data_IF_454581263515
#
_entry.id   IF_454581263515
#
_cell.length_a   1.000
_cell.length_b   1.000
_cell.length_c   1.000
_cell.angle_alpha   90.00
_cell.angle_beta   90.00
_cell.angle_gamma   90.00
#
_symmetry.space_group_name_H-M   'P 1'
#
loop_
_entity.id
_entity.type
_entity.pdbx_description
1 polymer ?
#
# COMPACT_ATOMS: atom_id res chain seq x y z
N UNK A 1 11.50 4.92 -23.46
CA UNK A 1 11.96 4.68 -21.35
C UNK A 1 10.82 4.60 -21.35
N UNK A 2 11.00 3.74 -20.57
CA UNK A 2 9.66 3.70 -19.32
C UNK A 2 9.50 4.83 -18.57
N UNK A 3 8.47 5.69 -18.49
CA UNK A 3 8.42 6.47 -17.57
C UNK A 3 8.48 6.01 -16.26
N UNK A 4 8.83 6.67 -15.64
CA UNK A 4 8.92 6.10 -13.88
C UNK A 4 7.85 6.76 -13.13
N UNK A 5 7.06 6.29 -12.86
CA UNK A 5 5.94 6.32 -11.91
C UNK A 5 6.51 6.66 -10.34
N UNK A 6 6.09 7.78 -10.00
CA UNK A 6 6.28 8.00 -8.26
C UNK A 6 5.27 7.24 -7.58
N UNK A 7 5.55 7.04 -6.50
CA UNK A 7 3.94 6.84 -5.20
C UNK A 7 4.46 7.73 -4.20
N UNK A 8 3.72 8.43 -3.30
CA UNK A 8 4.27 9.24 -2.32
C UNK A 8 3.47 8.45 -1.03
N UNK A 9 3.83 8.05 0.02
CA UNK A 9 3.32 7.23 1.39
C UNK A 9 2.85 7.71 2.07
N UNK A 10 1.87 7.35 3.01
CA UNK A 10 1.42 8.16 4.30
C UNK A 10 1.06 9.74 4.28
N UNK A 11 -0.05 10.28 3.57
CA UNK A 11 -0.32 10.96 3.01
C UNK A 11 -0.90 11.72 4.48
N UNK A 12 -1.11 12.92 4.90
CA UNK A 12 -2.26 13.19 6.40
C UNK A 12 -2.98 14.17 6.30
N UNK A 13 -2.70 15.10 4.96
CA UNK A 13 -3.11 16.33 5.15
C UNK A 13 -3.79 16.42 3.42
N UNK A 14 -4.45 17.51 3.47
CA UNK A 14 -4.88 18.29 2.32
C UNK A 14 -3.54 18.88 1.10
N UNK A 15 -3.16 19.63 2.10
CA UNK A 15 -1.55 20.17 1.72
C UNK A 15 -1.02 19.14 1.10
N UNK A 16 -0.91 17.71 2.12
CA UNK A 16 0.08 16.80 1.54
C UNK A 16 -0.44 16.37 -0.45
N UNK A 17 -1.74 16.11 -0.53
CA UNK A 17 -2.37 15.91 -1.37
C UNK A 17 -2.33 16.48 -2.66
N UNK A 18 -2.40 17.81 -2.46
CA UNK A 18 -2.06 18.99 -3.00
C UNK A 18 -0.65 19.36 -3.77
N UNK A 19 0.24 18.89 -2.62
CA UNK A 19 1.39 18.70 -3.01
C UNK A 19 2.14 18.03 -4.13
N UNK A 20 1.72 16.47 -3.63
CA UNK A 20 1.98 15.09 -4.46
C UNK A 20 1.17 15.54 -5.59
N UNK A 21 0.21 16.12 -5.91
CA UNK A 21 -0.63 16.39 -7.15
C UNK A 21 0.06 16.82 -7.84
N UNK A 22 0.39 17.85 -7.69
CA UNK A 22 1.30 19.05 -8.28
C UNK A 22 2.67 18.72 -8.55
N UNK A 23 3.09 17.73 -7.90
CA UNK A 23 4.18 17.06 -8.19
C UNK A 23 4.37 15.85 -9.25
N UNK A 24 3.63 15.52 -10.15
CA UNK A 24 3.20 14.54 -10.80
C UNK A 24 3.48 13.10 -10.26
N UNK A 25 2.94 12.89 -8.92
CA UNK A 25 3.05 11.75 -8.61
C UNK A 25 1.76 10.67 -9.11
N UNK A 26 2.09 9.50 -9.59
CA UNK A 26 1.31 8.51 -10.10
C UNK A 26 0.07 7.87 -9.14
N UNK A 27 0.23 8.30 -7.62
CA UNK A 27 0.20 7.15 -6.43
C UNK A 27 0.06 8.16 -5.59
N UNK A 28 -0.59 8.29 -4.37
CA UNK A 28 -1.15 8.38 -3.77
C UNK A 28 -1.53 7.49 -2.25
N UNK A 29 -0.64 7.36 -1.38
CA UNK A 29 -0.57 6.31 -0.61
C UNK A 29 -1.80 6.53 0.85
N UNK A 30 -2.27 6.05 1.59
CA UNK A 30 -3.46 6.35 2.71
C UNK A 30 -2.49 5.43 3.66
N UNK A 31 -2.17 5.66 4.88
CA UNK A 31 -2.03 4.19 6.04
C UNK A 31 -2.96 3.99 6.83
N UNK A 32 -3.50 2.60 6.37
CA UNK A 32 -4.46 2.52 7.73
C UNK A 32 -4.07 1.20 8.67
N UNK A 33 -2.85 1.33 8.99
CA UNK A 33 -2.22 0.40 9.92
C UNK A 33 -2.60 1.49 11.55
N UNK A 34 -3.20 0.88 12.05
CA UNK A 34 -3.35 2.17 13.29
C UNK A 34 -2.03 2.42 13.90
N UNK A 35 -0.69 1.29 14.06
CA UNK A 35 0.31 0.98 14.75
C UNK A 35 1.31 2.15 14.21
N UNK A 36 1.37 3.23 12.76
CA UNK A 36 1.61 3.67 12.21
C UNK A 36 1.78 5.52 12.51
N UNK A 37 2.87 5.99 12.79
CA UNK A 37 2.58 7.66 13.04
C UNK A 37 1.64 8.11 11.53
N UNK A 38 1.43 7.37 10.56
CA UNK A 38 1.27 8.05 9.26
C UNK A 38 0.01 7.05 9.17
N UNK A 39 -0.75 6.77 10.22
CA UNK A 39 -2.09 6.29 10.33
C UNK A 39 -3.59 7.08 9.91
N UNK A 40 -4.26 7.10 9.18
CA UNK A 40 -5.28 7.94 8.83
C UNK A 40 -6.77 7.16 9.30
N UNK A 41 -7.68 7.55 9.61
CA UNK A 41 -9.21 7.11 9.90
C UNK A 41 -9.98 7.21 8.73
N UNK A 42 -10.54 6.32 8.22
CA UNK A 42 -11.50 6.12 7.21
C UNK A 42 -11.99 7.25 7.32
N UNK A 43 -12.49 8.10 7.78
CA UNK A 43 -13.24 9.50 7.45
C UNK A 43 -12.34 10.67 7.09
N UNK A 44 -10.94 11.02 7.79
CA UNK A 44 -10.06 11.39 7.45
C UNK A 44 -10.03 10.81 5.58
N UNK A 45 -9.07 9.73 5.46
CA UNK A 45 -8.83 9.36 4.03
C UNK A 45 -9.96 9.46 3.40
N UNK A 46 -11.27 9.76 3.44
CA UNK A 46 -12.38 10.12 2.24
C UNK A 46 -12.00 11.26 1.70
N UNK A 47 -11.93 12.22 2.97
CA UNK A 47 -11.84 13.49 2.56
C UNK A 47 -10.58 14.22 1.74
N UNK A 48 -9.30 13.38 2.11
CA UNK A 48 -8.55 13.10 1.58
C UNK A 48 -8.09 12.58 -0.10
N UNK A 49 -9.14 11.48 -0.20
CA UNK A 49 -8.79 10.57 -1.42
C UNK A 49 -10.04 11.92 -2.36
N UNK A 50 -11.27 12.43 -1.93
CA UNK A 50 -11.99 13.18 -2.78
C UNK A 50 -11.45 14.39 -3.02
N UNK A 51 -10.15 14.72 -2.37
CA UNK A 51 -9.74 16.01 -2.90
C UNK A 51 -8.62 15.78 -3.79
N UNK A 52 -8.02 14.40 -4.23
CA UNK A 52 -6.87 13.99 -5.28
C UNK A 52 -8.02 14.38 -6.52
N UNK A 53 -7.14 14.58 -7.37
CA UNK A 53 -7.29 14.96 -8.94
C UNK A 53 -7.51 13.76 -9.58
N UNK A 54 -8.35 13.52 -10.54
CA UNK A 54 -8.23 12.47 -11.68
C UNK A 54 -6.66 12.18 -12.38
N UNK A 55 -6.55 11.05 -12.45
CA UNK A 55 -4.83 10.53 -12.48
C UNK A 55 -3.85 9.95 -11.22
N UNK A 56 -4.33 10.75 -10.30
CA UNK A 56 -3.99 10.27 -8.87
C UNK A 56 -4.49 9.20 -8.32
N UNK A 57 -3.67 8.06 -8.45
CA UNK A 57 -4.20 7.12 -7.80
C UNK A 57 -4.02 6.71 -6.24
N UNK A 58 -5.53 6.52 -5.58
CA UNK A 58 -5.56 6.17 -4.30
C UNK A 58 -5.10 4.87 -3.72
N UNK A 59 -4.17 4.56 -3.37
CA UNK A 59 -3.85 3.59 -2.41
C UNK A 59 -4.16 3.57 -1.46
N UNK A 60 -4.61 2.57 -0.89
CA UNK A 60 -5.12 2.24 0.82
C UNK A 60 -3.90 1.37 1.00
N UNK A 61 -3.13 1.57 2.27
CA UNK A 61 -1.41 0.59 2.50
C UNK A 61 -2.98 0.29 3.77
N UNK A 62 -2.69 -1.27 4.04
CA UNK A 62 -2.93 -1.97 4.85
C UNK A 62 -2.21 -3.22 5.53
N UNK A 63 -2.30 -3.57 6.87
CA UNK A 63 -1.03 -4.34 7.46
C UNK A 63 -2.20 -5.68 8.42
N UNK A 64 -2.01 -6.97 7.61
CA UNK A 64 -2.68 -8.44 7.91
C UNK A 64 -4.31 -7.65 8.40
N UNK A 65 -5.12 -7.07 7.55
CA UNK A 65 -6.57 -6.61 7.86
C UNK A 65 -7.25 -8.10 7.51
N UNK A 66 -8.20 -8.25 8.62
CA UNK A 66 -8.97 -8.49 8.63
C UNK A 66 -10.37 -8.17 7.64
N UNK A 67 -11.63 -8.73 6.83
CA UNK A 67 -12.41 -8.78 6.21
C UNK A 67 -13.61 -7.21 6.37
N UNK A 68 -13.70 -7.54 7.95
CA UNK A 68 -14.43 -6.34 8.34
C UNK A 68 -13.65 -4.86 8.60
N UNK A 69 -12.45 -4.84 8.50
CA UNK A 69 -12.09 -3.92 8.36
C UNK A 69 -11.70 -3.13 7.07
N UNK A 70 -11.38 -4.01 6.24
CA UNK A 70 -10.88 -3.76 4.72
C UNK A 70 -12.47 -3.00 4.10
N UNK A 71 -13.25 -4.03 4.65
CA UNK A 71 -15.05 -3.62 4.42
C UNK A 71 -15.37 -2.42 4.80
N UNK A 72 -15.23 -1.87 6.21
CA UNK A 72 -15.35 -0.36 6.34
C UNK A 72 -14.36 0.70 5.51
N UNK A 73 -13.34 0.27 5.38
CA UNK A 73 -12.26 1.10 4.44
C UNK A 73 -12.89 1.76 2.90
N UNK A 74 -12.96 0.37 2.53
CA UNK A 74 -13.84 0.33 0.97
C UNK A 74 -14.95 0.98 1.04
N UNK A 75 -16.03 0.88 1.84
CA UNK A 75 -16.96 1.21 1.69
C UNK A 75 -17.11 2.82 1.82
N UNK A 76 -15.97 2.98 2.55
CA UNK A 76 -15.43 4.45 3.07
C UNK A 76 -15.42 5.34 1.99
N UNK A 77 -13.80 5.40 1.71
CA UNK A 77 -13.06 6.01 0.67
C UNK A 77 -13.10 5.38 -0.48
N UNK A 78 -12.75 6.42 -1.45
CA UNK A 78 -12.92 6.30 -2.61
C UNK A 78 -11.02 5.76 -3.14
N UNK A 79 -11.15 4.66 -3.47
CA UNK A 79 -9.70 3.69 -3.73
C UNK A 79 -9.80 3.61 -4.86
N UNK A 80 -8.36 3.34 -5.52
CA UNK A 80 -8.05 2.85 -7.36
C UNK A 80 -7.39 1.23 -6.93
N UNK A 81 -6.56 1.32 -5.49
CA UNK A 81 -5.88 -0.07 -5.31
C UNK A 81 -5.54 -0.11 -4.35
N UNK A 82 -5.64 -1.48 -3.42
CA UNK A 82 -5.46 -1.61 -2.10
C UNK A 82 -3.66 -2.66 -2.17
N UNK A 83 -2.60 -1.86 -1.20
CA UNK A 83 -1.53 -2.23 -1.09
C UNK A 83 -1.21 -3.45 0.35
N UNK A 84 -1.03 -4.53 0.40
CA UNK A 84 -1.04 -5.15 1.37
C UNK A 84 0.52 -5.70 1.68
N UNK A 85 0.96 -4.73 3.18
CA UNK A 85 1.97 -5.16 3.45
C UNK A 85 2.34 -5.81 4.91
N UNK A 86 1.17 -6.74 4.86
CA UNK A 86 0.91 -7.59 6.11
C UNK A 86 2.44 -8.97 5.92
N UNK A 87 1.40 -9.92 6.37
CA UNK A 87 1.94 -11.39 6.35
C UNK A 87 0.72 -12.54 5.31
N UNK A 88 0.22 -11.23 4.46
CA UNK A 88 -0.87 -11.98 3.77
C UNK A 88 -0.65 -13.10 2.65
N UNK A 89 -0.43 -14.03 2.86
CA UNK A 89 -0.51 -15.19 1.76
C UNK A 89 -0.83 -14.79 0.83
N UNK A 90 -0.27 -16.04 -0.58
CA UNK A 90 -0.44 -15.73 -1.73
C UNK A 90 -1.82 -15.78 -2.10
N UNK A 91 -2.94 -17.01 -1.32
CA UNK A 91 -3.75 -17.02 -1.05
C UNK A 91 -5.01 -15.92 -0.68
N UNK A 92 -4.59 -15.14 0.82
CA UNK A 92 -5.37 -14.53 0.80
C UNK A 92 -5.30 -13.17 -0.39
N UNK A 93 -4.28 -12.65 -1.06
CA UNK A 93 -3.99 -11.75 -1.47
C UNK A 93 -5.26 -12.28 -2.90
N UNK A 94 -5.45 -13.29 -3.29
CA UNK A 94 -6.39 -13.55 -4.28
C UNK A 94 -7.74 -13.58 -3.71
N UNK A 95 -8.34 -13.75 -2.37
CA UNK A 95 -9.21 -13.11 -1.59
C UNK A 95 -9.75 -11.80 -1.64
N UNK A 96 -8.89 -11.24 -1.31
CA UNK A 96 -8.92 -9.79 -0.79
C UNK A 96 -8.79 -9.19 -2.84
N UNK A 97 -8.45 -9.49 -3.56
CA UNK A 97 -8.42 -9.15 -4.94
C UNK A 97 -10.14 -9.68 -5.48
N UNK A 98 -9.94 -10.78 -5.03
CA UNK A 98 -11.60 -11.06 -5.91
C UNK A 98 -13.39 -10.32 -4.99
N UNK A 99 -12.66 -10.22 -3.89
CA UNK A 99 -13.64 -9.55 -2.74
C UNK A 99 -13.88 -8.34 -3.43
N UNK A 100 -13.01 -7.27 -3.26
CA UNK A 100 -13.44 -6.08 -3.78
C UNK A 100 -12.87 -5.46 -5.21
N UNK A 101 -12.70 -6.27 -6.09
CA UNK A 101 -12.44 -5.92 -7.76
C UNK A 101 -11.33 -4.90 -7.93
N UNK A 102 -10.28 -4.51 -6.86
CA UNK A 102 -9.54 -4.04 -7.22
C UNK A 102 -8.35 -4.15 -7.51
N UNK A 103 -7.28 -3.48 -8.18
CA UNK A 103 -5.99 -3.86 -8.10
C UNK A 103 -5.44 -4.35 -6.75
N UNK A 104 -4.29 -5.02 -6.59
CA UNK A 104 -3.80 -5.06 -5.60
C UNK A 104 -2.34 -4.87 -5.77
N UNK A 105 -1.27 -4.51 -4.50
CA UNK A 105 0.21 -4.11 -4.82
C UNK A 105 0.10 -5.31 -3.74
N UNK A 106 1.13 -6.35 -3.89
CA UNK A 106 1.32 -6.89 -2.48
C UNK A 106 3.39 -6.61 -2.14
N UNK A 107 3.50 -6.13 -0.78
CA UNK A 107 4.93 -6.04 -0.74
C UNK A 107 5.33 -7.14 0.15
N UNK A 108 6.67 -7.33 -0.26
CA UNK A 108 7.92 -8.36 -0.09
C UNK A 108 8.82 -7.51 0.62
N UNK A 109 8.67 -8.21 1.63
CA UNK A 109 10.21 -7.62 2.31
C UNK A 109 11.42 -8.51 1.58
N UNK A 110 12.43 -8.29 1.37
CA UNK A 110 13.76 -8.20 1.43
C UNK A 110 14.77 -7.71 2.36
N UNK A 111 15.97 -8.99 2.63
CA UNK A 111 16.96 -8.94 3.33
C UNK A 111 18.16 -9.35 2.14
N UNK A 112 18.13 -10.32 1.64
CA UNK A 112 18.92 -11.82 0.99
C UNK A 112 17.87 -12.35 -0.02
N UNK A 113 18.89 -12.57 -1.31
CA UNK A 113 18.27 -13.55 -2.13
C UNK A 113 17.11 -14.18 -2.21
N UNK A 114 17.86 -15.18 -1.13
CA UNK A 114 16.48 -16.22 -0.63
C UNK A 114 15.54 -15.47 -0.44
N UNK A 115 14.95 -14.31 -0.02
CA UNK A 115 13.76 -13.82 0.00
C UNK A 115 12.71 -13.69 -1.01
N UNK A 116 13.60 -13.64 -2.28
CA UNK A 116 13.42 -13.30 -3.87
C UNK A 116 12.39 -14.42 -4.20
N UNK A 117 12.79 -15.57 -3.51
CA UNK A 117 11.91 -16.95 -4.03
C UNK A 117 10.20 -16.40 -3.87
N UNK A 118 9.69 -15.77 -3.22
CA UNK A 118 8.62 -15.66 -2.82
C UNK A 118 7.69 -14.54 -3.58
N UNK A 119 8.61 -14.04 -4.90
CA UNK A 119 8.32 -13.27 -6.06
C UNK A 119 7.10 -13.63 -7.34
N UNK A 120 7.88 -14.92 -7.20
CA UNK A 120 7.39 -16.24 -8.82
C UNK A 120 5.08 -15.82 -7.60
N UNK A 121 5.63 -16.58 -6.35
CA UNK A 121 3.95 -17.12 -5.62
C UNK A 121 3.20 -15.77 -5.74
N UNK A 122 3.75 -14.37 -5.74
CA UNK A 122 2.69 -13.29 -5.16
C UNK A 122 2.11 -12.93 -6.86
N UNK A 123 3.75 -12.75 -7.29
CA UNK A 123 3.38 -12.17 -9.31
C UNK A 123 1.92 -13.15 -9.74
N UNK A 124 1.52 -14.11 -9.41
CA UNK A 124 0.50 -14.94 -9.99
C UNK A 124 -0.97 -14.29 -9.73
N UNK A 125 -0.52 -13.76 -8.28
CA UNK A 125 -1.98 -13.33 -7.85
C UNK A 125 -2.28 -11.79 -7.61
N UNK A 126 -0.84 -11.02 -7.62
CA UNK A 126 -1.29 -9.39 -6.87
C UNK A 126 -1.19 -8.71 -8.91
N UNK A 127 -1.24 -8.12 -8.71
CA UNK A 127 -1.50 -6.98 -9.98
C UNK A 127 0.32 -6.29 -10.06
N UNK A 128 0.58 -5.48 -8.92
CA UNK A 128 1.82 -5.50 -8.76
C UNK A 128 2.66 -5.77 -7.55
N UNK A 129 3.79 -5.81 -7.80
CA UNK A 129 4.90 -6.56 -5.98
C UNK A 129 5.83 -4.96 -6.00
N UNK A 130 5.46 -4.62 -4.90
CA UNK A 130 6.76 -3.87 -4.59
C UNK A 130 7.93 -4.06 -3.76
N UNK A 131 8.71 -4.27 -3.55
CA UNK A 131 10.43 -4.50 -2.90
C UNK A 131 10.61 -3.74 -2.05
N UNK A 132 10.11 -4.33 -0.47
CA UNK A 132 11.20 -3.42 0.59
C UNK A 132 12.11 -3.75 1.48
N UNK A 133 12.63 -3.14 2.26
CA UNK A 133 13.45 -3.35 3.11
C UNK A 133 13.02 -4.39 4.37
N UNK A 134 13.79 -5.81 4.36
CA UNK A 134 12.84 -6.56 5.34
C UNK A 134 12.99 -5.83 6.61
N UNK A 135 12.10 -6.20 7.43
CA UNK A 135 12.02 -5.33 8.87
C UNK A 135 12.76 -6.12 9.25
N UNK A 136 13.18 -5.54 10.31
CA UNK A 136 14.15 -6.16 11.72
C UNK A 136 12.98 -7.19 12.45
N UNK A 137 13.22 -8.32 13.38
CA UNK A 137 12.85 -9.49 13.89
C UNK A 137 12.05 -8.79 15.25
N UNK A 138 10.93 -8.60 14.96
CA UNK A 138 10.42 -7.79 16.23
C UNK A 138 9.67 -6.24 15.79
N UNK A 139 9.83 -5.77 15.44
CA UNK A 139 9.69 -4.59 14.74
C UNK A 139 8.13 -4.16 14.47
N UNK A 140 7.62 -3.20 15.06
CA UNK A 140 6.38 -2.67 15.38
C UNK A 140 5.82 -2.73 14.02
N UNK A 141 6.83 -2.12 13.13
CA UNK A 141 6.35 -1.48 11.69
C UNK A 141 6.75 -2.52 10.65
N UNK A 142 6.15 -2.75 9.84
CA UNK A 142 6.37 -3.77 8.88
C UNK A 142 7.49 -3.15 7.47
N UNK A 143 7.31 -2.17 7.80
CA UNK A 143 8.06 -1.42 6.94
C UNK A 143 8.43 -0.24 6.73
N UNK A 144 9.41 0.69 6.07
CA UNK A 144 9.38 2.38 6.44
C UNK A 144 10.45 2.36 7.72
N UNK A 145 11.24 1.13 8.02
CA UNK A 145 12.18 1.41 8.87
C UNK A 145 13.68 2.17 8.72
N UNK A 146 13.66 2.39 7.13
CA UNK A 146 15.10 3.24 6.90
C UNK A 146 16.35 2.64 6.61
N UNK A 147 16.10 1.17 6.15
CA UNK A 147 16.97 0.25 5.88
C UNK A 147 17.21 -0.01 4.77
N UNK A 148 18.32 -0.68 4.44
CA UNK A 148 18.70 -0.97 3.49
C UNK A 148 19.02 -2.13 2.49
N UNK A 149 19.00 -3.07 1.61
CA UNK A 149 19.16 -4.21 1.37
C UNK A 149 20.01 -4.35 -0.05
N UNK A 150 20.95 -5.31 -0.25
CA UNK A 150 21.98 -5.01 -1.50
C UNK A 150 21.29 -5.53 -2.78
N UNK A 151 21.00 -4.58 -3.88
CA UNK A 151 20.43 -4.74 -5.18
C UNK A 151 21.11 -6.02 -6.19
#
# INVERSE_FOLDING_TARGET
MSEVRVKICGLKTLADVAAVAAAGAAYAGLNFFPKSPRYVTPEAARALALAAPEGLCKVALVVDAEDAALDAIVAEVPLDMLQLHGHETPARVAEVKARYGLPVMKVIGVAEEADLAALLDYSLVADQILIDAKAPKGSVLPGGNGLTFDW
#
